data_IF_627551484616
#
_entry.id   IF_627551484616
#
_cell.length_a   1.000
_cell.length_b   1.000
_cell.length_c   1.000
_cell.angle_alpha   90.00
_cell.angle_beta   90.00
_cell.angle_gamma   90.00
#
_symmetry.space_group_name_H-M   'P 1'
#
loop_
_entity.id
_entity.type
_entity.pdbx_description
1 polymer ?
#
# COMPACT_ATOMS: atom_id res chain seq x y z
N UNK A 1 -44.64 -4.60 7.48
CA UNK A 1 -43.87 -3.25 7.33
C UNK A 1 -41.86 -3.88 7.31
N UNK A 2 -41.51 -4.67 8.47
CA UNK A 2 -40.35 -4.77 8.94
C UNK A 2 -39.70 -5.46 7.28
N UNK A 3 -39.98 -6.63 7.02
CA UNK A 3 -39.84 -7.22 5.88
C UNK A 3 -39.57 -7.03 4.83
N UNK A 4 -40.00 -5.74 4.36
CA UNK A 4 -39.77 -5.01 3.63
C UNK A 4 -38.45 -4.09 3.10
N UNK A 5 -38.57 -3.41 4.58
CA UNK A 5 -37.47 -2.32 4.94
C UNK A 5 -35.86 -3.21 4.77
N UNK A 6 -35.86 -4.81 5.68
CA UNK A 6 -34.57 -5.34 5.37
C UNK A 6 -34.41 -6.10 4.54
N UNK A 7 -34.92 -6.22 3.07
CA UNK A 7 -35.03 -6.87 2.26
C UNK A 7 -34.22 -5.93 1.04
N UNK A 8 -34.86 -4.51 1.11
CA UNK A 8 -34.36 -3.33 0.59
C UNK A 8 -32.78 -2.86 0.65
N UNK A 9 -32.57 -2.65 2.36
CA UNK A 9 -31.18 -2.40 2.95
C UNK A 9 -30.50 -3.31 2.22
N UNK A 10 -30.66 -4.93 2.64
CA UNK A 10 -29.35 -5.94 1.74
C UNK A 10 -29.39 -5.44 0.37
N UNK A 11 -30.06 -5.38 -0.06
CA UNK A 11 -29.74 -4.70 -1.71
C UNK A 11 -28.66 -3.69 -2.06
N UNK A 12 -29.48 -3.06 -1.59
CA UNK A 12 -28.30 -1.26 -0.97
C UNK A 12 -26.73 -1.64 -0.82
N UNK A 13 -26.77 -2.33 0.03
CA UNK A 13 -25.63 -3.15 1.09
C UNK A 13 -24.51 -4.11 0.09
N UNK A 14 -25.40 -4.68 -0.89
CA UNK A 14 -24.93 -5.64 -1.72
C UNK A 14 -24.11 -4.83 -2.93
N UNK A 15 -25.04 -3.73 -3.78
CA UNK A 15 -24.61 -2.80 -4.88
C UNK A 15 -23.45 -1.96 -4.45
N UNK A 16 -23.60 -1.36 -3.02
CA UNK A 16 -22.44 -0.60 -3.11
C UNK A 16 -21.36 -1.79 -2.65
N UNK A 17 -21.08 -2.35 -1.97
CA UNK A 17 -20.32 -3.86 -2.54
C UNK A 17 -19.77 -4.23 -3.74
N UNK A 18 -20.57 -4.67 -4.52
CA UNK A 18 -20.11 -4.26 -6.18
C UNK A 18 -19.25 -3.89 -6.90
N UNK A 19 -19.94 -2.32 -6.54
CA UNK A 19 -19.07 -1.19 -6.96
C UNK A 19 -17.67 -0.84 -6.57
N UNK A 20 -17.39 -0.97 -5.15
CA UNK A 20 -16.12 -0.92 -4.89
C UNK A 20 -15.07 -1.81 -4.97
N UNK A 21 -15.72 -3.08 -5.63
CA UNK A 21 -15.15 -4.41 -5.91
C UNK A 21 -14.55 -3.77 -8.01
N UNK A 22 -15.61 -3.41 -8.13
CA UNK A 22 -15.59 -3.16 -9.53
C UNK A 22 -14.36 -1.99 -10.00
N UNK A 23 -14.43 -0.80 -8.96
CA UNK A 23 -13.15 0.00 -8.89
C UNK A 23 -12.32 -0.14 -8.63
N UNK A 24 -11.84 -1.12 -7.55
CA UNK A 24 -10.01 -1.77 -7.36
C UNK A 24 -9.87 -2.65 -8.54
N UNK A 25 -10.84 -3.89 -9.34
CA UNK A 25 -10.21 -4.53 -10.40
C UNK A 25 -10.47 -3.60 -11.62
N UNK A 26 -11.17 -2.88 -11.39
CA UNK A 26 -10.37 -1.79 -13.09
C UNK A 26 -9.30 -1.22 -12.52
N UNK A 27 -9.23 -0.47 -11.18
CA UNK A 27 -7.82 0.07 -11.06
C UNK A 27 -6.62 -0.77 -11.25
N UNK A 28 -6.24 -2.12 -11.12
CA UNK A 28 -5.77 -3.34 -10.80
C UNK A 28 -5.37 -3.52 -12.82
N UNK A 29 -6.52 -3.96 -12.84
CA UNK A 29 -6.30 -4.01 -14.71
C UNK A 29 -5.63 -2.28 -15.35
N UNK A 30 -5.87 -1.05 -14.92
CA UNK A 30 -5.71 0.27 -15.33
C UNK A 30 -3.98 0.30 -15.25
N UNK A 31 -3.48 -0.29 -13.80
CA UNK A 31 -2.24 -0.16 -13.50
C UNK A 31 -1.87 -1.38 -14.40
N UNK A 32 -1.93 -2.60 -14.67
CA UNK A 32 -1.45 -3.78 -15.48
C UNK A 32 -1.03 -4.98 -14.10
N UNK A 33 -1.60 -4.71 -12.99
CA UNK A 33 -0.56 -5.16 -12.02
C UNK A 33 -1.31 -6.51 -11.68
N UNK A 34 -1.96 -7.24 -12.84
CA UNK A 34 -2.66 -8.65 -12.57
C UNK A 34 -1.56 -9.48 -13.15
N UNK A 35 -0.72 -8.78 -13.99
CA UNK A 35 0.81 -8.86 -14.36
C UNK A 35 2.05 -9.27 -13.12
N UNK A 36 1.74 -8.96 -11.82
CA UNK A 36 2.47 -9.64 -11.28
C UNK A 36 2.55 -11.01 -10.84
N UNK A 37 1.44 -11.85 -11.27
CA UNK A 37 1.20 -13.12 -11.12
C UNK A 37 1.78 -13.96 -12.69
N UNK A 38 2.40 -13.53 -13.39
CA UNK A 38 3.10 -13.11 -14.88
C UNK A 38 4.13 -13.55 -14.60
N UNK A 39 5.09 -12.82 -13.63
CA UNK A 39 6.46 -11.85 -14.05
C UNK A 39 6.65 -11.50 -12.24
N UNK A 40 7.84 -11.66 -12.32
CA UNK A 40 8.00 -10.92 -10.82
C UNK A 40 8.83 -9.48 -11.27
N UNK A 41 8.61 -8.80 -10.35
CA UNK A 41 8.69 -7.25 -10.74
C UNK A 41 10.19 -7.04 -9.52
N UNK A 42 11.04 -6.34 -10.18
CA UNK A 42 12.33 -6.01 -9.43
C UNK A 42 12.09 -4.36 -9.36
N UNK A 43 12.58 -3.59 -8.50
CA UNK A 43 12.82 -2.22 -8.53
C UNK A 43 13.84 -1.77 -7.45
N UNK A 44 14.05 -0.58 -7.62
CA UNK A 44 15.08 -0.10 -6.56
C UNK A 44 14.48 1.35 -5.72
N UNK A 45 14.21 1.05 -4.40
CA UNK A 45 13.74 1.93 -3.84
C UNK A 45 15.04 2.50 -2.89
N UNK A 46 15.37 4.17 -2.64
CA UNK A 46 16.66 4.10 -1.99
C UNK A 46 17.57 3.45 -1.78
N UNK A 47 18.56 2.89 -1.39
CA UNK A 47 19.90 2.20 -1.18
C UNK A 47 19.43 0.78 -1.53
N UNK A 48 17.92 0.18 -1.27
CA UNK A 48 17.99 -1.00 -1.26
C UNK A 48 16.96 -1.40 -2.65
N UNK A 49 17.56 -2.93 -3.35
CA UNK A 49 16.93 -3.34 -4.24
C UNK A 49 15.73 -4.22 -3.83
N UNK A 50 14.39 -3.97 -4.47
CA UNK A 50 13.22 -4.84 -3.70
C UNK A 50 13.09 -6.42 -4.90
N UNK A 51 12.43 -7.32 -4.63
CA UNK A 51 11.81 -8.31 -5.58
C UNK A 51 10.67 -8.18 -5.08
N UNK A 52 9.07 -8.34 -6.28
CA UNK A 52 7.89 -8.81 -5.58
C UNK A 52 7.86 -10.25 -6.43
N UNK A 53 7.90 -11.38 -6.40
CA UNK A 53 7.65 -12.92 -6.70
C UNK A 53 6.33 -13.28 -6.52
N UNK A 54 5.28 -12.79 -7.20
CA UNK A 54 3.82 -13.78 -6.92
C UNK A 54 3.86 -14.83 -8.02
N UNK A 55 4.86 -15.33 -9.21
CA UNK A 55 4.51 -16.13 -9.69
C UNK A 55 4.57 -17.61 -8.78
N UNK A 56 4.98 -17.58 -7.68
CA UNK A 56 5.01 -18.64 -6.74
C UNK A 56 4.23 -18.69 -5.68
N UNK A 57 4.00 -19.91 -5.36
CA UNK A 57 3.42 -20.12 -3.41
C UNK A 57 3.93 -21.01 -3.14
N UNK A 58 4.17 -20.67 -1.68
CA UNK A 58 4.18 -19.38 -1.31
C UNK A 58 4.83 -18.03 -2.01
N UNK A 59 4.29 -17.17 -2.20
CA UNK A 59 4.89 -15.94 -3.17
C UNK A 59 6.11 -15.21 -1.96
N UNK A 60 6.75 -14.39 -2.45
CA UNK A 60 8.27 -13.98 -1.91
C UNK A 60 8.26 -12.36 -2.04
N UNK A 61 8.51 -11.66 -1.06
CA UNK A 61 9.31 -10.53 -1.00
C UNK A 61 10.59 -10.61 -0.31
N UNK A 62 11.36 -9.74 -1.25
CA UNK A 62 13.06 -9.36 -0.91
C UNK A 62 13.52 -8.02 -0.77
N UNK A 63 14.40 -7.68 0.19
CA UNK A 63 14.99 -6.68 0.15
C UNK A 63 16.61 -7.36 -0.05
N UNK A 64 17.18 -6.53 -0.72
CA UNK A 64 18.87 -6.56 -0.81
C UNK A 64 19.41 -5.11 -0.76
N UNK A 65 20.51 -5.07 -0.22
CA UNK A 65 21.55 -4.25 0.10
C UNK A 65 22.89 -5.00 0.17
N UNK A 66 23.87 -3.88 -0.88
CA UNK A 66 25.35 -4.21 -1.12
C UNK A 66 26.06 -3.49 -0.31
N UNK A 67 26.90 -3.75 0.50
CA UNK A 67 27.73 -3.01 1.42
C UNK A 67 28.86 -3.38 1.24
N UNK A 68 29.91 -2.26 1.44
CA UNK A 68 31.57 -2.45 1.24
C UNK A 68 32.34 -3.17 2.79
N UNK A 69 32.70 -4.24 3.46
CA UNK A 69 33.64 -4.27 4.89
C UNK A 69 34.40 -3.03 4.58
N UNK A 70 34.31 -1.99 5.78
CA UNK A 70 35.39 -1.40 6.00
C UNK A 70 36.28 -1.37 6.27
N UNK A 71 36.86 -2.92 6.68
CA UNK A 71 38.34 -3.07 7.27
C UNK A 71 39.09 -4.04 6.34
N UNK A 72 38.09 -4.75 5.29
CA UNK A 72 38.41 -6.07 4.02
C UNK A 72 38.15 -5.46 2.30
N UNK A 73 37.28 -4.35 2.63
CA UNK A 73 36.78 -4.14 1.27
C UNK A 73 36.45 -5.31 0.97
N UNK A 74 36.14 -5.87 0.95
CA UNK A 74 35.03 -6.81 0.75
C UNK A 74 33.48 -6.95 0.69
N UNK A 75 32.66 -6.95 -0.21
CA UNK A 75 31.35 -6.75 -0.70
C UNK A 75 30.54 -7.58 0.63
N UNK A 76 29.79 -6.87 1.37
CA UNK A 76 28.95 -7.42 2.03
C UNK A 76 27.28 -7.80 1.55
N UNK A 77 26.53 -8.72 1.09
CA UNK A 77 25.35 -8.70 1.31
C UNK A 77 24.34 -8.90 1.78
N UNK A 78 23.77 -7.90 2.57
CA UNK A 78 22.28 -8.53 2.90
C UNK A 78 21.33 -8.66 1.85
N UNK A 79 19.81 -9.74 2.46
CA UNK A 79 19.13 -10.04 1.71
C UNK A 79 17.63 -10.51 3.14
N UNK A 80 16.87 -9.34 2.96
CA UNK A 80 15.71 -10.30 3.74
C UNK A 80 14.77 -10.43 2.88
N UNK A 81 14.25 -11.66 3.63
CA UNK A 81 13.18 -12.60 3.01
C UNK A 81 12.04 -12.81 3.33
N UNK A 82 10.84 -12.42 2.65
CA UNK A 82 9.45 -13.01 3.07
C UNK A 82 8.76 -13.51 2.91
N UNK A 83 7.78 -14.33 2.72
CA UNK A 83 7.03 -15.12 2.06
C UNK A 83 5.63 -15.42 3.21
N UNK A 84 4.45 -14.82 1.64
CA UNK A 84 3.39 -15.12 2.09
C UNK A 84 2.81 -13.72 2.90
N UNK A 85 3.85 -12.70 3.58
CA UNK A 85 4.06 -11.63 4.59
C UNK A 85 4.11 -12.70 6.15
N UNK A 86 4.39 -13.64 6.39
CA UNK A 86 4.58 -14.43 7.73
C UNK A 86 6.06 -15.04 7.89
N UNK A 87 6.41 -15.16 7.10
CA UNK A 87 7.63 -16.02 7.40
C UNK A 87 8.92 -15.32 6.95
N UNK A 88 9.96 -14.56 7.86
CA UNK A 88 11.30 -14.20 7.89
C UNK A 88 12.17 -14.63 7.71
N UNK A 89 12.73 -14.24 6.89
CA UNK A 89 14.53 -14.40 7.29
C UNK A 89 15.68 -13.41 6.61
N UNK A 90 16.62 -12.92 7.21
CA UNK A 90 17.93 -12.45 7.14
C UNK A 90 18.78 -13.00 6.57
N UNK A 91 19.55 -13.07 5.93
CA UNK A 91 21.40 -13.40 5.62
C UNK A 91 22.26 -11.82 5.47
N UNK A 92 23.67 -12.66 5.87
CA UNK A 92 24.60 -11.91 4.97
C UNK A 92 25.55 -13.07 4.38
N UNK A 93 25.90 -12.37 3.56
CA UNK A 93 26.69 -13.23 2.35
C UNK A 93 26.22 -15.07 2.62
N UNK A 94 25.03 -14.86 2.52
CA UNK A 94 23.96 -16.62 2.44
C UNK A 94 24.20 -17.08 3.49
N UNK A 95 24.36 -16.19 4.56
CA UNK A 95 24.63 -17.07 6.01
C UNK A 95 23.47 -16.63 6.63
N UNK A 96 22.61 -17.51 6.69
CA UNK A 96 21.36 -17.04 7.87
C UNK A 96 21.36 -15.96 9.59
N UNK A 97 21.14 -15.34 9.61
CA UNK A 97 20.89 -14.74 11.09
C UNK A 97 19.93 -15.16 12.04
N UNK A 98 20.48 -15.36 12.89
CA UNK A 98 19.90 -15.98 14.10
C UNK A 98 18.72 -14.46 14.62
N UNK A 99 18.04 -13.99 14.59
CA UNK A 99 17.11 -12.60 14.76
C UNK A 99 16.34 -12.27 16.38
N UNK A 100 15.90 -11.72 16.99
CA UNK A 100 15.60 -11.71 18.33
C UNK A 100 13.41 -11.73 17.51
N UNK A 101 12.64 -11.92 17.90
CA UNK A 101 11.16 -12.17 17.28
C UNK A 101 11.12 -10.43 17.36
N UNK A 102 11.38 -9.57 18.04
CA UNK A 102 11.38 -8.12 18.04
C UNK A 102 11.92 -7.96 16.89
N UNK A 103 13.10 -7.98 16.47
CA UNK A 103 13.98 -7.56 15.18
C UNK A 103 13.20 -8.33 13.81
N UNK A 104 12.59 -9.53 14.00
CA UNK A 104 11.97 -10.19 12.95
C UNK A 104 10.96 -9.48 12.51
N UNK A 105 10.08 -8.88 13.18
CA UNK A 105 8.79 -8.67 13.74
C UNK A 105 9.60 -6.78 12.47
N UNK A 106 10.12 -6.77 13.36
CA UNK A 106 10.47 -5.22 12.94
C UNK A 106 10.94 -4.74 11.30
N UNK A 107 11.68 -5.71 11.03
CA UNK A 107 12.33 -6.12 9.54
C UNK A 107 11.18 -6.35 8.93
N UNK A 108 10.60 -7.59 9.08
CA UNK A 108 9.34 -8.17 8.25
C UNK A 108 8.31 -7.12 7.83
N UNK A 109 7.66 -6.05 8.99
CA UNK A 109 7.21 -5.04 8.82
C UNK A 109 7.51 -4.14 8.02
N UNK A 110 8.79 -3.48 7.90
CA UNK A 110 9.76 -2.65 7.31
C UNK A 110 9.43 -2.96 5.67
N UNK A 111 10.13 -4.37 5.19
CA UNK A 111 9.71 -4.81 4.03
C UNK A 111 8.04 -5.52 3.57
N UNK A 112 6.97 -6.21 4.18
CA UNK A 112 6.03 -5.66 3.77
C UNK A 112 5.55 -4.42 3.50
N UNK A 113 5.61 -3.67 4.44
CA UNK A 113 5.04 -2.19 4.26
C UNK A 113 5.74 -1.40 2.65
N UNK A 114 6.80 -1.71 2.13
CA UNK A 114 7.00 -1.14 1.37
C UNK A 114 6.79 -1.91 -0.03
N UNK A 115 6.46 -3.30 -0.27
CA UNK A 115 5.78 -4.10 -1.02
C UNK A 115 4.22 -3.81 -1.01
N UNK A 116 3.60 -3.91 -0.25
CA UNK A 116 1.94 -3.46 0.12
C UNK A 116 2.29 -1.64 -0.53
N UNK A 117 2.67 -1.00 -0.48
CA UNK A 117 2.33 -0.06 -1.38
C UNK A 117 2.80 0.30 -2.92
N UNK A 118 4.06 -0.11 -3.21
CA UNK A 118 4.39 -0.52 -4.33
C UNK A 118 3.73 -1.25 -4.84
N UNK A 119 2.33 -2.13 -4.69
CA UNK A 119 1.56 -2.81 -5.60
C UNK A 119 0.00 -2.33 -5.35
N UNK A 120 -0.25 -0.99 -4.49
CA UNK A 120 -1.28 -0.81 -4.34
C UNK A 120 -1.65 -0.50 -5.90
N UNK A 121 -2.86 -0.60 -6.22
CA UNK A 121 -4.28 -1.14 -5.18
C UNK A 121 -4.38 -2.82 -5.43
N UNK A 122 -3.20 -3.54 -5.80
CA UNK A 122 -3.56 -4.79 -5.97
C UNK A 122 -3.79 -5.30 -4.68
N UNK A 123 -3.10 -5.11 -3.34
CA UNK A 123 -3.18 -5.56 -2.01
C UNK A 123 -4.89 -5.42 -1.27
N UNK A 124 -5.33 -4.46 -2.09
CA UNK A 124 -6.80 -4.21 -1.64
C UNK A 124 -8.01 -4.99 -2.36
N UNK A 125 -7.41 -6.14 -2.89
CA UNK A 125 -7.89 -7.67 -2.87
C UNK A 125 -7.94 -8.70 -1.77
N UNK A 126 -7.12 -8.53 -0.95
CA UNK A 126 -6.67 -9.28 0.14
C UNK A 126 -7.72 -9.39 1.08
N UNK A 127 -7.92 -10.44 2.20
CA UNK A 127 -8.87 -11.12 2.71
C UNK A 127 -9.08 -9.85 3.77
N UNK A 128 -7.67 -9.61 4.22
CA UNK A 128 -7.80 -8.73 5.13
C UNK A 128 -8.15 -7.12 5.20
N UNK A 129 -8.55 -6.86 4.27
CA UNK A 129 -9.01 -5.29 3.76
C UNK A 129 -10.16 -5.59 4.06
N UNK A 130 -11.18 -4.57 4.74
CA UNK A 130 -12.33 -4.16 5.14
C UNK A 130 -12.81 -2.62 4.11
N UNK A 131 -13.49 -3.17 3.30
CA UNK A 131 -13.74 -1.71 2.30
C UNK A 131 -14.99 -1.46 2.05
N UNK A 132 -15.25 -0.52 2.24
CA UNK A 132 -16.68 0.68 2.59
C UNK A 132 -16.43 1.76 1.05
N UNK A 133 -17.72 1.70 0.56
CA UNK A 133 -17.36 2.65 -0.89
C UNK A 133 -18.36 4.03 0.11
N UNK A 134 -17.30 5.26 -0.36
CA UNK A 134 -18.15 6.98 -0.11
C UNK A 134 -18.39 7.43 -0.81
N UNK A 135 -18.84 8.57 -0.83
CA UNK A 135 -19.53 9.56 -1.11
C UNK A 135 -18.11 10.14 -2.71
N UNK A 136 -18.16 10.24 -3.72
CA UNK A 136 -17.13 11.01 -4.10
C UNK A 136 -16.58 12.29 -3.98
N UNK A 137 -15.39 12.60 -3.86
CA UNK A 137 -14.06 13.51 -3.11
C UNK A 137 -13.84 14.51 -4.16
N UNK A 138 -14.03 15.50 -4.41
CA UNK A 138 -13.76 16.56 -5.32
C UNK A 138 -12.48 16.92 -4.68
N UNK A 139 -11.13 16.61 -5.34
CA UNK A 139 -9.47 17.08 -5.20
C UNK A 139 -9.43 18.02 -6.37
N UNK A 140 -8.76 18.91 -6.13
CA UNK A 140 -8.48 19.95 -7.22
C UNK A 140 -9.31 20.34 -8.28
N UNK A 141 -10.69 20.19 -8.04
CA UNK A 141 -11.82 20.63 -9.23
C UNK A 141 -12.46 19.18 -9.68
N UNK A 142 -11.72 18.24 -9.78
CA UNK A 142 -12.00 16.63 -9.93
C UNK A 142 -12.56 15.61 -9.06
N UNK A 143 -13.75 14.77 -9.79
CA UNK A 143 -13.99 14.19 -8.60
C UNK A 143 -13.35 12.66 -8.98
N UNK A 144 -13.04 12.15 -7.87
CA UNK A 144 -12.55 10.69 -7.35
C UNK A 144 -13.51 10.14 -6.70
N UNK A 145 -13.88 8.26 -7.61
CA UNK A 145 -14.40 7.38 -6.52
C UNK A 145 -13.65 7.20 -4.76
N UNK A 146 -13.88 7.46 -4.13
CA UNK A 146 -13.45 7.42 -2.62
C UNK A 146 -13.67 6.03 -2.41
N UNK A 147 -12.73 5.33 -1.98
CA UNK A 147 -12.58 4.08 -0.80
C UNK A 147 -12.42 4.44 0.49
N UNK A 148 -13.15 4.16 1.95
CA UNK A 148 -12.77 3.59 2.89
C UNK A 148 -11.91 2.33 2.88
N UNK A 149 -10.95 2.18 3.53
CA UNK A 149 -10.03 0.40 3.91
C UNK A 149 -9.73 1.07 5.36
N UNK A 150 -9.88 -0.45 6.10
CA UNK A 150 -9.77 -0.61 7.30
C UNK A 150 -8.88 -2.37 7.27
N UNK A 151 -8.53 -2.98 8.48
CA UNK A 151 -8.13 -4.29 8.56
C UNK A 151 -8.52 -4.92 8.90
N UNK A 152 -8.52 -6.20 8.78
CA UNK A 152 -9.24 -6.75 10.21
C UNK A 152 -7.98 -7.22 11.29
N UNK A 153 -8.49 -7.48 12.49
CA UNK A 153 -7.84 -7.64 13.62
C UNK A 153 -7.01 -8.79 13.92
N UNK A 154 -8.20 -9.87 13.23
CA UNK A 154 -7.41 -11.21 13.02
C UNK A 154 -6.31 -11.21 11.76
N UNK A 155 -5.94 -10.94 10.67
CA UNK A 155 -5.09 -10.71 9.56
C UNK A 155 -4.38 -9.55 9.20
N UNK A 156 -4.63 -8.59 9.81
CA UNK A 156 -4.30 -7.36 9.68
C UNK A 156 -3.08 -6.96 10.16
N UNK A 157 -2.29 -7.50 10.80
CA UNK A 157 -0.81 -7.37 11.19
C UNK A 157 -0.93 -5.78 12.29
N UNK A 158 0.12 -5.11 12.17
CA UNK A 158 0.26 -3.95 13.09
C UNK A 158 -0.52 -3.04 12.84
N UNK A 159 -0.98 -3.17 11.90
CA UNK A 159 -1.66 -1.85 10.94
C UNK A 159 -3.40 -2.11 11.08
N UNK A 160 -3.73 -2.66 11.79
CA UNK A 160 -5.21 -2.99 11.93
C UNK A 160 -6.23 -1.75 12.09
N UNK A 161 -5.89 -1.01 13.25
CA UNK A 161 -5.84 0.09 13.81
C UNK A 161 -6.26 1.21 12.66
N UNK A 162 -5.27 1.03 11.72
CA UNK A 162 -5.15 1.74 10.82
C UNK A 162 -6.24 2.23 9.56
N UNK A 163 -6.74 3.43 9.38
CA UNK A 163 -7.57 3.90 8.60
C UNK A 163 -7.02 4.52 6.91
N UNK A 164 -7.98 4.14 5.88
CA UNK A 164 -7.15 4.50 4.50
C UNK A 164 -8.27 5.46 3.67
N UNK A 165 -8.01 6.18 3.14
CA UNK A 165 -8.84 6.87 1.80
C UNK A 165 -7.93 6.66 0.94
N UNK A 166 -9.02 5.97 0.09
CA UNK A 166 -8.18 5.87 -1.41
C UNK A 166 -9.08 6.83 -2.60
N UNK A 167 -8.25 7.34 -3.28
CA UNK A 167 -8.86 8.07 -4.56
C UNK A 167 -8.85 7.60 -6.18
N UNK A 168 -9.81 6.74 -6.58
CA UNK A 168 -9.49 6.68 -7.52
C UNK A 168 -10.28 7.99 -8.73
N UNK A 169 -9.64 7.88 -10.04
CA UNK A 169 -9.82 8.58 -11.14
C UNK A 169 -11.31 8.41 -11.39
N UNK A 170 -12.48 8.77 -11.87
CA UNK A 170 -14.25 8.80 -12.12
C UNK A 170 -13.97 7.94 -13.18
N UNK A 171 -13.00 8.33 -14.66
CA UNK A 171 -12.75 8.14 -15.75
C UNK A 171 -12.13 6.55 -16.08
N UNK A 172 -11.00 6.55 -15.41
CA UNK A 172 -9.62 6.04 -16.05
C UNK A 172 -9.67 4.99 -14.17
N UNK A 173 -10.30 4.83 -12.83
CA UNK A 173 -9.55 4.58 -12.09
C UNK A 173 -8.18 3.72 -11.65
N UNK A 174 -7.87 5.17 -12.18
CA UNK A 174 -6.48 5.22 -11.86
C UNK A 174 -6.33 5.78 -10.44
N UNK A 175 -5.35 4.78 -9.71
CA UNK A 175 -5.24 5.63 -8.21
C UNK A 175 -4.58 6.72 -8.34
N UNK A 176 -5.04 7.63 -7.48
CA UNK A 176 -4.60 9.49 -7.49
C UNK A 176 -4.06 9.85 -6.63
N UNK A 177 -4.73 9.72 -5.35
CA UNK A 177 -4.60 9.96 -3.92
C UNK A 177 -4.38 8.92 -3.05
N UNK A 178 -4.12 8.80 -2.21
CA UNK A 178 -4.50 8.19 -0.47
C UNK A 178 -4.22 9.16 0.44
N UNK A 179 -4.73 8.88 1.54
CA UNK A 179 -4.73 9.50 2.84
C UNK A 179 -4.96 8.68 3.62
N UNK A 180 -3.76 8.73 5.03
CA UNK A 180 -4.32 7.38 6.13
C UNK A 180 -3.59 8.29 7.36
N UNK A 181 -4.43 7.47 8.55
CA UNK A 181 -4.22 7.66 9.83
C UNK A 181 -3.40 6.05 10.56
N UNK A 182 -2.60 6.54 11.12
CA UNK A 182 -1.66 5.17 11.45
C UNK A 182 -1.01 5.57 12.81
N UNK A 183 -1.08 4.54 13.26
CA UNK A 183 -1.43 4.14 14.77
C UNK A 183 0.10 3.67 15.52
N UNK A 184 1.42 3.21 14.85
CA UNK A 184 2.75 3.08 15.09
C UNK A 184 3.29 4.16 15.34
N UNK A 185 4.81 4.17 15.93
CA UNK A 185 5.69 4.76 16.39
C UNK A 185 4.99 6.27 16.71
N UNK A 186 4.43 6.75 17.54
CA UNK A 186 3.50 7.61 18.12
C UNK A 186 2.51 8.28 17.04
N UNK A 187 2.20 7.05 15.41
CA UNK A 187 1.36 7.69 15.05
C UNK A 187 1.15 8.90 13.83
N UNK A 188 -0.09 9.18 13.36
CA UNK A 188 0.18 10.26 12.20
C UNK A 188 -0.90 10.22 11.41
N UNK A 189 -0.86 11.47 10.42
CA UNK A 189 -2.13 11.85 9.44
C UNK A 189 -0.96 12.34 7.97
N UNK A 190 -1.29 11.28 7.12
CA UNK A 190 -0.93 11.56 5.83
C UNK A 190 -1.66 11.91 4.85
N UNK A 191 -1.17 12.31 3.96
CA UNK A 191 -1.58 12.50 2.59
C UNK A 191 -0.89 12.40 1.03
N UNK A 192 -0.97 11.59 0.46
CA UNK A 192 0.08 11.52 -0.78
C UNK A 192 -1.04 11.65 -2.06
N UNK A 193 -0.24 12.20 -2.63
CA UNK A 193 -0.60 12.56 -4.37
C UNK A 193 0.50 11.65 -5.23
N UNK A 194 -0.31 10.94 -5.82
CA UNK A 194 0.57 9.62 -6.94
C UNK A 194 0.71 10.30 -8.21
N UNK A 195 1.91 10.01 -9.14
CA UNK A 195 2.07 10.03 -10.01
C UNK A 195 2.45 8.77 -10.93
N UNK A 196 2.00 8.96 -11.85
CA UNK A 196 2.05 7.78 -12.79
C UNK A 196 3.20 7.62 -13.38
N UNK A 197 4.39 5.80 -13.24
CA UNK A 197 5.49 5.63 -13.88
C UNK A 197 5.38 4.73 -15.09
N UNK A 198 5.09 4.55 -15.76
CA UNK A 198 4.94 3.40 -16.93
C UNK A 198 6.23 2.66 -17.10
N UNK A 199 5.77 1.77 -16.93
CA UNK A 199 7.21 0.52 -16.92
C UNK A 199 6.94 -0.83 -17.76
N UNK A 200 7.22 -0.95 -19.03
CA UNK A 200 7.22 -2.16 -19.36
C UNK A 200 4.94 -2.38 -19.57
N UNK A 201 4.53 -3.50 -19.06
CA UNK A 201 3.47 -3.59 -18.71
C UNK A 201 2.28 -3.14 -17.32
N UNK A 202 3.38 -2.41 -16.60
CA UNK A 202 3.18 -1.76 -15.29
C UNK A 202 2.91 -0.52 -15.60
N UNK A 203 2.13 0.09 -14.99
CA UNK A 203 1.80 2.13 -14.72
C UNK A 203 2.58 2.23 -13.07
N UNK A 204 3.19 1.98 -12.43
CA UNK A 204 3.57 2.00 -10.81
C UNK A 204 3.55 3.60 -10.59
N UNK A 205 3.36 3.85 -9.36
CA UNK A 205 2.99 4.99 -8.56
C UNK A 205 4.21 5.52 -8.06
N UNK A 206 4.69 6.50 -7.92
CA UNK A 206 5.96 8.05 -7.34
C UNK A 206 4.51 8.26 -6.38
N UNK A 207 5.20 9.18 -5.20
CA UNK A 207 4.30 9.81 -4.59
C UNK A 207 4.87 11.21 -3.97
N UNK A 208 4.26 12.47 -3.78
CA UNK A 208 4.22 13.38 -3.51
C UNK A 208 4.26 13.20 -1.79
N UNK A 209 4.79 13.25 -0.75
CA UNK A 209 3.84 12.25 0.66
C UNK A 209 4.18 13.80 1.74
N UNK A 210 2.82 14.03 1.85
CA UNK A 210 2.32 14.96 3.08
C UNK A 210 1.94 14.72 4.09
N UNK A 211 2.36 15.49 5.38
CA UNK A 211 1.65 15.04 6.58
C UNK A 211 0.76 16.27 7.03
N UNK A 212 -0.29 15.68 7.97
CA UNK A 212 -0.96 17.06 8.90
C UNK A 212 -0.77 16.38 10.39
N UNK A 213 -1.08 17.44 11.38
CA UNK A 213 -1.37 17.07 12.54
C UNK A 213 -1.97 15.49 13.15
N UNK A 214 -1.47 15.28 14.30
CA UNK A 214 -2.02 13.88 14.71
C UNK A 214 -3.83 13.92 14.92
N UNK A 215 -4.10 13.27 14.77
CA UNK A 215 -5.86 13.82 14.83
C UNK A 215 -6.43 14.30 13.67
N UNK A 216 -6.32 15.15 12.72
CA UNK A 216 -6.83 15.46 11.54
C UNK A 216 -7.69 14.61 11.45
N UNK A 217 -9.04 14.87 10.78
CA UNK A 217 -9.52 14.04 10.17
C UNK A 217 -9.37 14.16 9.00
N UNK A 218 -9.32 12.59 8.08
CA UNK A 218 -8.97 12.37 6.57
C UNK A 218 -9.71 12.67 5.45
N UNK A 219 -11.37 12.94 6.06
CA UNK A 219 -12.25 13.89 4.83
C UNK A 219 -11.74 15.22 4.55
N UNK A 220 -10.91 16.05 5.87
CA UNK A 220 -10.63 17.04 5.63
C UNK A 220 -9.19 17.11 4.55
N UNK A 221 -8.59 16.44 4.79
CA UNK A 221 -7.09 16.15 4.12
C UNK A 221 -6.93 16.94 2.38
N UNK A 222 -8.31 16.79 1.78
CA UNK A 222 -8.42 17.25 0.21
C UNK A 222 -8.54 18.66 0.16
N UNK A 223 -9.20 19.10 1.12
CA UNK A 223 -9.59 20.31 1.29
C UNK A 223 -8.31 20.89 1.98
N UNK A 224 -7.64 20.47 2.42
CA UNK A 224 -6.60 20.91 3.38
C UNK A 224 -4.99 21.18 2.47
N UNK A 225 -5.04 19.87 1.67
CA UNK A 225 -4.44 20.09 0.26
C UNK A 225 -4.50 21.31 -0.65
N UNK A 226 -5.46 21.52 -1.38
CA UNK A 226 -5.86 22.35 -2.07
C UNK A 226 -5.85 23.62 -1.36
N UNK A 227 -5.46 23.66 -0.27
CA UNK A 227 -5.40 25.33 0.33
C UNK A 227 -3.87 25.30 0.57
N UNK A 228 -3.29 24.38 0.20
CA UNK A 228 -1.51 24.29 0.07
C UNK A 228 -1.23 24.29 1.92
N UNK A 229 -1.99 23.64 2.76
CA UNK A 229 -2.15 23.84 4.14
C UNK A 229 -1.14 22.54 4.82
N UNK A 230 -1.28 21.72 3.98
CA UNK A 230 -0.49 20.28 3.96
C UNK A 230 1.37 20.29 3.82
N UNK A 231 1.71 20.06 5.01
CA UNK A 231 3.29 19.98 4.46
C UNK A 231 4.06 19.11 4.11
N UNK A 232 5.08 19.16 2.97
CA UNK A 232 5.43 18.39 2.28
C UNK A 232 6.68 17.82 3.04
N UNK A 233 6.32 16.53 3.13
CA UNK A 233 7.47 15.63 4.35
C UNK A 233 8.84 15.14 3.37
N UNK A 234 8.19 14.39 1.91
CA UNK A 234 9.52 13.91 1.11
C UNK A 234 8.65 13.32 -0.24
N UNK A 235 9.81 13.25 -0.90
CA UNK A 235 9.49 12.37 -2.11
C UNK A 235 9.61 11.19 -2.29
N UNK A 236 8.26 10.03 -2.54
CA UNK A 236 8.72 8.48 -2.44
C UNK A 236 8.77 7.97 -4.28
N UNK A 237 10.04 7.92 -4.74
CA UNK A 237 10.12 7.62 -6.20
C UNK A 237 10.76 6.44 -6.48
N UNK A 238 10.60 5.22 -6.97
CA UNK A 238 10.97 4.06 -6.80
C UNK A 238 12.00 3.78 -8.96
N UNK A 239 12.92 3.30 -8.67
CA UNK A 239 14.06 3.13 -10.02
C UNK A 239 13.49 1.80 -10.45
#
# INVERSE_FOLDING_TARGET
MNRLFTLILLIVLSSCQEEADRIIESSIRYHGFENFYKEPVEFKFREYTYLIDKTRSPYLYTKKIQLQDSITGQPIIQIDSLWNSKEFSRSINSERLNLTEEDETRFSNSLNSVAYFYQLPLPLKDDAAIITLLENTLIEGKEYNTLKVSFSEENGGTDHKDTYRYYFDTSTYALSYLSYDFHINDGGVRFRKAYQRPQGNFIFLDYDNYKAPKGTPLDSLPILFKKGKLELLSKIVSK
#
